data_IF_486934679146
#
_entry.id   IF_486934679146
#
_cell.length_a   1.000
_cell.length_b   1.000
_cell.length_c   1.000
_cell.angle_alpha   90.00
_cell.angle_beta   90.00
_cell.angle_gamma   90.00
#
_symmetry.space_group_name_H-M   'P 1'
#
loop_
_entity.id
_entity.type
_entity.pdbx_description
1 polymer ?
#
# COMPACT_ATOMS: atom_id res chain seq x y z
N UNK A 1 17.22 30.06 1.76
CA UNK A 1 16.11 29.60 2.18
C UNK A 1 16.38 28.02 1.90
N UNK A 2 16.13 27.16 3.29
CA UNK A 2 15.79 25.69 3.56
C UNK A 2 14.99 24.90 2.56
N UNK A 3 15.06 24.56 1.99
CA UNK A 3 14.22 23.78 0.57
C UNK A 3 14.03 24.88 0.02
N UNK A 4 14.10 25.65 -0.63
CA UNK A 4 13.62 26.78 -1.56
C UNK A 4 12.94 25.64 -2.68
N UNK A 5 11.99 26.48 -3.65
CA UNK A 5 11.16 26.62 -4.50
C UNK A 5 11.73 25.28 -5.92
N UNK A 6 12.70 25.55 -5.55
CA UNK A 6 13.49 24.74 -6.93
C UNK A 6 14.18 23.31 -6.50
N UNK A 7 14.22 23.43 -4.98
CA UNK A 7 14.83 21.94 -4.78
C UNK A 7 14.16 20.93 -5.43
N UNK A 8 15.39 19.90 -5.95
CA UNK A 8 15.51 19.16 -6.93
C UNK A 8 15.32 18.96 -8.53
N UNK A 9 15.28 20.49 -8.49
CA UNK A 9 14.96 20.94 -9.73
C UNK A 9 16.19 21.79 -10.72
N UNK A 10 17.22 20.38 -10.74
CA UNK A 10 18.41 20.82 -11.42
C UNK A 10 18.47 22.05 -12.80
N UNK A 11 18.00 21.63 -13.15
CA UNK A 11 17.89 22.41 -14.59
C UNK A 11 16.78 23.51 -14.81
N UNK A 12 16.93 24.29 -16.22
CA UNK A 12 16.27 24.91 -16.90
C UNK A 12 14.23 24.42 -17.19
N UNK A 13 14.91 22.67 -17.96
CA UNK A 13 13.50 22.18 -18.35
C UNK A 13 12.88 21.25 -17.37
N UNK A 14 13.68 20.84 -16.02
CA UNK A 14 12.84 20.94 -15.11
C UNK A 14 11.76 21.13 -14.46
N UNK A 15 12.23 22.77 -14.72
CA UNK A 15 11.41 23.89 -13.70
C UNK A 15 10.27 24.06 -14.88
N UNK A 16 10.44 23.99 -15.86
CA UNK A 16 9.22 24.02 -17.04
C UNK A 16 8.34 23.03 -17.09
N UNK A 17 8.46 21.86 -16.58
CA UNK A 17 7.78 21.13 -16.95
C UNK A 17 7.28 20.82 -15.10
N UNK A 18 7.76 20.87 -14.52
CA UNK A 18 7.18 21.36 -12.94
C UNK A 18 5.99 21.84 -12.86
N UNK A 19 6.26 23.69 -13.74
CA UNK A 19 5.49 24.66 -13.50
C UNK A 19 4.26 24.05 -14.33
N UNK A 20 4.17 23.55 -15.66
CA UNK A 20 3.19 22.47 -15.98
C UNK A 20 2.68 22.10 -14.65
N UNK A 21 3.25 20.72 -14.97
CA UNK A 21 2.89 19.84 -14.04
C UNK A 21 1.83 20.10 -12.67
N UNK A 22 2.68 20.99 -11.96
CA UNK A 22 2.24 21.29 -10.43
C UNK A 22 0.56 21.59 -10.35
N UNK A 23 0.40 22.13 -11.14
CA UNK A 23 -1.39 22.32 -11.25
C UNK A 23 -2.61 21.38 -11.46
N UNK A 24 -1.55 20.37 -12.29
CA UNK A 24 -2.59 19.02 -12.66
C UNK A 24 -3.15 18.35 -11.06
N UNK A 25 -4.36 18.12 -11.10
CA UNK A 25 -4.62 17.15 -10.28
C UNK A 25 -4.55 15.86 -10.01
N UNK A 26 -3.94 15.79 -8.71
CA UNK A 26 -3.65 14.32 -8.13
C UNK A 26 -4.71 13.27 -8.61
N UNK A 27 -4.27 12.36 -8.91
CA UNK A 27 -4.67 10.78 -9.03
C UNK A 27 -4.02 9.93 -8.26
N UNK A 28 -4.29 9.98 -7.12
CA UNK A 28 -4.00 8.71 -5.78
C UNK A 28 -4.28 7.45 -6.10
N UNK A 29 -3.46 6.58 -6.82
CA UNK A 29 -3.95 5.01 -7.21
C UNK A 29 -3.71 4.11 -6.50
N UNK A 30 -3.12 4.35 -5.35
CA UNK A 30 -2.90 3.84 -4.80
C UNK A 30 -2.23 4.32 -3.18
N UNK A 31 -3.19 4.01 -2.29
CA UNK A 31 -2.83 4.79 -0.68
C UNK A 31 -3.42 3.87 0.72
N UNK A 32 -3.16 4.28 1.81
CA UNK A 32 -3.11 3.28 2.76
C UNK A 32 -4.01 4.18 3.52
N UNK A 33 -4.96 5.03 3.55
CA UNK A 33 -6.14 5.95 4.05
C UNK A 33 -7.03 5.28 4.47
N UNK A 34 -7.28 5.36 6.08
CA UNK A 34 -8.31 4.51 6.26
C UNK A 34 -10.05 5.27 6.05
N UNK A 35 -10.69 4.91 4.78
CA UNK A 35 -11.82 5.10 4.54
C UNK A 35 -12.61 5.90 5.74
N UNK A 36 -12.54 5.99 6.70
CA UNK A 36 -13.18 5.87 8.35
C UNK A 36 -13.26 7.07 8.76
N UNK A 37 -11.14 7.17 8.76
CA UNK A 37 -10.74 8.55 9.54
C UNK A 37 -11.25 9.55 7.83
N UNK A 38 -11.36 9.26 6.58
CA UNK A 38 -11.99 10.51 5.72
C UNK A 38 -13.44 10.26 5.97
N UNK A 39 -14.12 9.79 6.37
CA UNK A 39 -15.57 9.54 6.45
C UNK A 39 -16.02 10.47 7.66
N UNK A 40 -15.18 10.61 8.68
CA UNK A 40 -15.27 11.40 10.03
C UNK A 40 -14.78 12.31 9.78
N UNK A 41 -14.08 13.02 8.74
CA UNK A 41 -13.49 14.07 8.98
C UNK A 41 -12.69 14.50 9.62
N UNK A 42 -11.65 13.16 10.16
CA UNK A 42 -10.83 13.53 11.65
C UNK A 42 -9.98 14.18 11.00
N UNK A 43 -9.79 14.94 12.31
CA UNK A 43 -9.22 16.35 12.93
C UNK A 43 -7.89 15.80 13.75
N UNK A 44 -6.54 16.33 12.91
CA UNK A 44 -5.23 16.24 13.28
C UNK A 44 -4.81 17.00 14.60
N UNK A 45 -4.30 17.22 15.72
CA UNK A 45 -4.17 18.24 16.16
C UNK A 45 -2.63 18.57 17.00
N UNK A 46 -1.84 17.91 16.32
CA UNK A 46 -0.30 18.19 16.51
C UNK A 46 0.53 17.21 15.51
N UNK A 47 1.81 17.60 15.40
CA UNK A 47 2.96 16.95 14.28
C UNK A 47 2.38 15.59 14.57
N UNK A 48 2.84 14.62 15.43
CA UNK A 48 3.27 13.32 15.94
C UNK A 48 1.69 12.24 15.59
N UNK A 49 -0.16 12.97 15.59
CA UNK A 49 -0.65 12.71 15.45
C UNK A 49 -0.98 12.69 13.63
N UNK A 50 -0.40 13.33 13.17
CA UNK A 50 -0.54 13.66 11.42
C UNK A 50 0.78 12.48 11.13
N UNK A 51 1.60 12.68 11.67
CA UNK A 51 3.26 12.22 10.91
C UNK A 51 3.28 10.55 11.54
N UNK A 52 3.59 10.71 13.02
CA UNK A 52 4.25 9.47 13.27
C UNK A 52 3.36 8.74 14.00
N UNK A 53 2.22 8.87 14.02
CA UNK A 53 0.97 7.57 14.94
C UNK A 53 0.48 6.45 13.83
N UNK A 54 0.84 6.33 12.21
CA UNK A 54 0.90 5.58 11.20
C UNK A 54 1.70 5.67 10.31
N UNK A 55 3.04 6.07 10.09
CA UNK A 55 4.41 5.55 9.43
C UNK A 55 5.46 5.06 10.29
N UNK A 56 5.49 4.06 9.28
CA UNK A 56 6.24 2.88 9.56
C UNK A 56 7.79 3.13 9.07
N UNK A 57 7.45 4.01 8.49
CA UNK A 57 8.85 4.65 7.79
C UNK A 57 9.69 5.71 8.78
N UNK A 58 8.93 6.56 9.08
CA UNK A 58 9.50 7.12 10.37
C UNK A 58 9.92 6.76 11.25
N UNK A 59 9.02 5.90 11.79
CA UNK A 59 9.23 4.83 12.92
C UNK A 59 10.65 4.00 12.84
N UNK A 60 10.94 3.46 10.83
CA UNK A 60 12.16 2.82 10.91
C UNK A 60 13.50 3.75 11.41
N UNK A 61 13.34 5.07 10.85
CA UNK A 61 14.70 5.38 10.65
C UNK A 61 14.54 5.64 12.64
N UNK A 62 13.79 6.42 13.28
CA UNK A 62 13.61 6.44 14.83
C UNK A 62 14.27 5.55 15.22
N UNK A 63 14.13 4.23 14.97
CA UNK A 63 14.40 2.30 15.74
C UNK A 63 16.12 2.68 15.04
N UNK A 64 16.40 3.21 13.63
CA UNK A 64 17.93 2.92 13.50
C UNK A 64 18.73 4.08 14.07
N UNK A 65 17.97 5.15 14.71
CA UNK A 65 19.13 6.06 15.50
C UNK A 65 19.00 5.99 16.62
N UNK A 66 18.23 4.67 17.02
CA UNK A 66 18.42 4.37 18.81
C UNK A 66 17.06 5.19 19.43
N UNK A 67 16.13 5.32 18.69
CA UNK A 67 15.04 5.88 20.31
C UNK A 67 14.46 5.17 20.50
N UNK A 68 13.74 5.19 22.02
CA UNK A 68 13.33 4.19 22.63
C UNK A 68 12.40 4.05 21.98
N UNK A 69 11.29 2.75 21.97
CA UNK A 69 10.18 2.21 21.38
C UNK A 69 8.85 2.82 22.07
N UNK A 70 8.98 3.56 23.83
CA UNK A 70 8.14 4.16 23.88
C UNK A 70 7.97 4.97 23.79
N UNK A 71 8.77 6.20 22.59
CA UNK A 71 8.78 7.69 21.65
C UNK A 71 8.39 6.83 20.36
N UNK A 72 8.31 5.54 19.65
CA UNK A 72 7.81 5.08 18.68
C UNK A 72 6.61 4.29 18.54
N UNK A 73 6.23 3.67 18.91
CA UNK A 73 4.66 2.93 18.84
C UNK A 73 4.09 2.82 19.81
N UNK A 74 5.03 3.49 21.28
CA UNK A 74 4.33 3.60 22.66
C UNK A 74 4.09 4.63 23.18
N UNK A 75 3.39 4.54 24.14
CA UNK A 75 2.91 5.59 24.90
C UNK A 75 3.40 6.71 25.49
N UNK A 76 4.63 6.98 24.71
CA UNK A 76 5.34 8.42 24.81
C UNK A 76 4.54 9.42 24.59
N UNK A 77 4.56 10.45 25.86
CA UNK A 77 3.96 12.50 25.07
C UNK A 77 4.78 12.50 23.35
N UNK A 78 3.45 12.98 22.97
CA UNK A 78 3.29 13.58 21.68
C UNK A 78 4.65 14.33 21.07
N UNK A 79 4.60 15.44 22.35
CA UNK A 79 6.04 16.06 22.05
C UNK A 79 6.91 15.59 22.21
N UNK A 80 7.21 14.60 22.83
CA UNK A 80 8.60 14.32 23.56
C UNK A 80 8.72 13.23 21.93
N UNK A 81 7.38 12.17 21.63
CA UNK A 81 7.99 11.58 19.96
C UNK A 81 8.54 12.48 18.95
N UNK A 82 7.77 13.57 18.78
CA UNK A 82 7.90 14.63 17.80
C UNK A 82 9.85 15.08 17.90
N UNK A 83 10.14 15.34 19.22
CA UNK A 83 11.15 15.87 19.52
C UNK A 83 12.72 14.48 19.41
N UNK A 84 12.04 12.90 19.67
CA UNK A 84 13.01 12.21 19.18
C UNK A 84 12.96 11.98 17.60
N UNK A 85 12.26 12.41 16.92
CA UNK A 85 11.88 12.19 15.69
C UNK A 85 13.00 13.56 15.05
N UNK A 86 12.67 14.87 15.41
CA UNK A 86 13.56 15.44 15.11
C UNK A 86 15.19 15.66 15.76
N UNK A 87 15.69 14.92 16.95
CA UNK A 87 17.03 14.58 17.01
C UNK A 87 17.42 13.25 16.09
N UNK A 88 16.42 12.54 15.49
CA UNK A 88 17.19 11.27 14.46
C UNK A 88 17.23 11.92 13.06
N UNK A 89 16.13 12.76 12.69
CA UNK A 89 16.13 12.85 11.19
C UNK A 89 17.18 13.60 10.58
N UNK A 90 18.07 14.41 11.18
CA UNK A 90 19.36 14.87 10.31
C UNK A 90 20.36 13.90 10.46
N UNK A 91 20.71 12.73 10.84
CA UNK A 91 21.45 11.58 10.69
C UNK A 91 21.07 10.79 9.45
N UNK A 92 19.77 11.26 8.61
CA UNK A 92 19.28 10.25 7.54
C UNK A 92 19.15 11.16 6.10
N UNK A 93 19.95 12.46 6.09
CA UNK A 93 19.81 13.02 5.03
C UNK A 93 20.37 12.13 3.96
N UNK A 94 19.81 11.96 2.46
CA UNK A 94 19.61 11.34 1.60
C UNK A 94 18.27 10.00 1.69
N UNK A 95 17.87 10.30 2.56
CA UNK A 95 16.63 9.13 2.87
C UNK A 95 15.63 10.34 2.40
N UNK A 96 14.62 9.15 1.42
CA UNK A 96 13.71 10.15 1.63
C UNK A 96 12.25 10.73 2.44
N UNK A 97 12.47 9.80 3.30
CA UNK A 97 11.64 10.86 4.34
C UNK A 97 12.53 11.78 5.19
N UNK A 98 13.36 12.35 4.98
CA UNK A 98 14.35 13.65 5.21
C UNK A 98 13.17 14.26 4.52
N UNK A 99 13.34 14.50 2.99
CA UNK A 99 13.12 15.14 1.88
C UNK A 99 11.87 15.53 2.11
N UNK A 100 10.70 14.15 2.46
CA UNK A 100 9.02 14.66 2.51
C UNK A 100 9.03 14.94 3.76
N UNK A 101 9.49 15.09 4.95
CA UNK A 101 8.84 15.60 5.72
C UNK A 101 9.30 16.93 6.46
N UNK A 102 10.38 17.83 5.17
CA UNK A 102 10.54 19.20 4.86
C UNK A 102 9.30 19.68 4.10
N UNK A 103 9.34 19.03 3.28
CA UNK A 103 8.59 19.14 1.64
C UNK A 103 6.75 19.57 2.54
N UNK A 104 6.16 18.65 3.27
CA UNK A 104 5.70 18.77 3.95
C UNK A 104 4.78 19.68 4.72
N UNK A 105 6.34 20.24 5.59
CA UNK A 105 6.40 21.35 6.34
C UNK A 105 6.30 22.33 6.01
N UNK A 106 6.96 22.81 5.09
CA UNK A 106 6.84 23.96 3.88
C UNK A 106 5.37 24.57 3.22
N UNK A 107 4.97 22.52 2.65
CA UNK A 107 3.65 22.68 2.04
C UNK A 107 2.54 23.14 2.89
N UNK A 108 2.43 22.75 3.72
CA UNK A 108 1.09 22.57 4.80
C UNK A 108 1.30 23.79 5.96
N UNK A 109 2.75 24.07 6.94
CA UNK A 109 2.84 24.97 7.53
C UNK A 109 3.55 25.95 7.31
N UNK A 110 3.74 26.39 5.80
CA UNK A 110 4.76 27.27 5.44
C UNK A 110 6.20 27.78 6.34
N UNK A 111 6.64 26.32 6.65
CA UNK A 111 7.58 26.69 7.69
C UNK A 111 8.87 25.56 6.83
N UNK A 112 10.13 26.85 6.64
CA UNK A 112 11.35 26.09 5.80
C UNK A 112 12.12 26.47 6.85
N UNK A 113 11.72 25.13 8.29
CA UNK A 113 13.14 25.14 9.13
C UNK A 113 13.68 23.68 8.94
N UNK A 114 15.30 23.84 8.79
CA UNK A 114 15.49 22.64 9.11
C UNK A 114 14.95 21.84 10.41
N UNK A 115 14.28 20.40 10.21
CA UNK A 115 13.80 19.81 11.10
C UNK A 115 15.30 19.08 12.19
N UNK A 116 15.59 19.50 13.52
CA UNK A 116 16.78 19.23 14.12
C UNK A 116 15.97 19.43 15.67
N UNK A 117 17.28 19.62 16.41
CA UNK A 117 16.69 19.35 18.18
C UNK A 117 16.93 21.41 18.12
N UNK A 118 17.54 21.74 17.39
CA UNK A 118 17.19 23.42 17.60
C UNK A 118 16.42 23.74 17.54
N UNK A 119 15.24 23.31 16.29
CA UNK A 119 14.10 24.28 15.49
C UNK A 119 12.63 23.76 16.22
N UNK A 120 13.53 22.40 16.93
CA UNK A 120 12.62 21.42 17.35
C UNK A 120 10.93 22.16 17.95
N UNK A 121 11.35 22.89 19.19
CA UNK A 121 10.26 23.92 19.65
C UNK A 121 9.57 24.88 19.21
N UNK A 122 10.22 25.95 18.22
CA UNK A 122 9.15 25.87 17.37
C UNK A 122 8.77 25.83 16.24
N UNK A 123 9.03 24.69 15.64
CA UNK A 123 8.37 23.98 14.69
C UNK A 123 7.17 23.63 15.46
N UNK A 124 7.48 22.77 16.37
CA UNK A 124 6.09 22.66 17.11
C UNK A 124 5.32 23.32 17.39
N UNK A 125 5.62 24.19 18.17
CA UNK A 125 4.54 25.64 18.86
C UNK A 125 3.89 26.34 17.41
N UNK A 126 4.53 26.65 16.46
CA UNK A 126 4.08 26.99 15.01
C UNK A 126 3.01 26.44 14.09
N UNK A 127 3.03 25.02 14.33
CA UNK A 127 2.26 24.22 13.79
C UNK A 127 1.32 23.62 14.57
N UNK A 128 1.33 23.73 16.41
CA UNK A 128 0.24 23.63 16.80
C UNK A 128 -0.91 25.12 16.71
N UNK A 129 -0.08 25.94 16.74
CA UNK A 129 -0.83 27.43 16.64
C UNK A 129 -1.89 27.67 14.68
N UNK A 130 -1.04 26.61 13.75
CA UNK A 130 -1.63 26.47 12.69
C UNK A 130 -2.94 25.52 12.66
N UNK A 131 -2.49 24.58 13.51
CA UNK A 131 -3.94 23.14 13.71
C UNK A 131 -4.56 23.36 14.74
N UNK A 132 -4.78 24.37 15.56
CA UNK A 132 -5.80 25.27 16.05
C UNK A 132 -6.93 25.22 15.63
N UNK A 133 -7.10 25.63 14.69
CA UNK A 133 -8.74 26.38 13.99
C UNK A 133 -9.23 24.96 13.29
N UNK A 134 -8.90 23.71 13.36
CA UNK A 134 -9.15 22.34 13.23
C UNK A 134 -9.21 22.37 11.10
N UNK A 135 -8.39 23.47 10.70
CA UNK A 135 -7.90 23.43 9.08
C UNK A 135 -7.26 21.72 8.95
N UNK A 136 -6.39 21.26 9.53
CA UNK A 136 -5.81 20.24 9.79
C UNK A 136 -6.62 18.92 9.75
N UNK A 137 -7.70 18.70 8.98
CA UNK A 137 -8.71 17.73 8.75
C UNK A 137 -8.32 16.54 7.22
N UNK A 138 -8.78 15.27 7.42
CA UNK A 138 -8.82 14.61 6.47
C UNK A 138 -9.28 14.83 4.98
N UNK A 139 -10.29 15.37 5.23
CA UNK A 139 -10.94 15.71 3.92
C UNK A 139 -10.23 17.32 3.43
N UNK A 140 -9.93 18.20 4.32
CA UNK A 140 -9.13 19.50 3.85
C UNK A 140 -7.65 18.99 3.29
N UNK A 141 -6.76 18.33 3.81
CA UNK A 141 -5.75 17.83 3.35
C UNK A 141 -5.79 17.14 2.57
N UNK A 142 -6.68 16.36 2.12
CA UNK A 142 -6.75 15.61 0.72
C UNK A 142 -7.36 16.88 -0.65
N UNK A 143 -8.39 17.44 -0.15
CA UNK A 143 -8.44 18.95 -0.85
C UNK A 143 -7.12 19.79 -1.06
N UNK A 144 -7.03 20.12 0.29
CA UNK A 144 -5.38 21.03 -0.32
C UNK A 144 -4.67 20.48 -0.56
N UNK A 145 -4.56 19.47 -1.04
CA UNK A 145 -3.28 18.39 -1.90
C UNK A 145 -3.59 18.88 -3.43
N UNK A 146 -4.30 19.07 -3.39
CA UNK A 146 -5.53 19.09 -4.84
C UNK A 146 -5.24 17.48 -5.90
N UNK A 147 -5.73 17.01 -4.88
CA UNK A 147 -6.40 15.30 -5.32
C UNK A 147 -7.63 15.50 -5.97
N UNK A 148 -7.74 14.66 -7.13
CA UNK A 148 -9.48 14.37 -7.33
C UNK A 148 -9.66 12.75 -7.25
N UNK A 149 -8.91 11.98 -6.79
CA UNK A 149 -9.53 10.36 -6.20
C UNK A 149 -8.22 10.09 -5.48
N UNK A 150 -8.39 9.36 -4.22
CA UNK A 150 -7.78 8.29 -3.87
C UNK A 150 -8.56 7.12 -3.85
N UNK A 151 -7.44 5.97 -3.89
CA UNK A 151 -7.95 4.77 -4.28
C UNK A 151 -7.04 3.70 -2.87
N UNK A 152 -8.48 3.10 -1.88
CA UNK A 152 -7.47 2.59 -0.49
C UNK A 152 -7.56 1.08 -0.98
N UNK A 153 -7.06 0.62 0.20
CA UNK A 153 -6.66 -0.95 0.27
C UNK A 153 -7.74 -1.38 1.21
N UNK A 154 -8.49 -2.25 0.41
CA UNK A 154 -9.69 -3.00 1.52
C UNK A 154 -9.70 -4.74 1.59
N UNK A 155 -9.73 -5.09 2.17
CA UNK A 155 -10.16 -6.62 2.26
C UNK A 155 -10.99 -7.27 1.57
N UNK A 156 -11.19 -8.25 0.63
CA UNK A 156 -12.28 -8.75 0.06
C UNK A 156 -13.26 -9.08 0.71
N UNK A 157 -13.18 -8.97 2.33
CA UNK A 157 -14.41 -9.45 3.11
C UNK A 157 -15.14 -8.26 3.55
N UNK A 158 -14.46 -6.68 3.40
CA UNK A 158 -15.11 -5.24 3.72
C UNK A 158 -16.33 -5.28 3.11
N UNK A 159 -17.43 -4.41 4.43
CA UNK A 159 -18.73 -4.24 3.49
C UNK A 159 -18.52 -3.04 2.64
N UNK A 160 -17.61 -1.66 2.81
CA UNK A 160 -17.49 -0.78 2.39
C UNK A 160 -18.62 -0.08 2.76
N UNK A 161 -18.72 0.09 3.91
CA UNK A 161 -19.78 1.00 4.27
C UNK A 161 -19.38 2.59 4.26
N UNK A 162 -18.06 2.52 4.52
CA UNK A 162 -17.64 4.00 4.40
C UNK A 162 -17.46 4.94 3.31
N UNK A 163 -17.26 3.66 2.17
CA UNK A 163 -17.04 4.18 1.00
C UNK A 163 -18.31 4.63 0.49
N UNK A 164 -19.17 3.56 0.50
CA UNK A 164 -20.60 4.30 0.02
C UNK A 164 -21.12 5.53 0.64
N UNK A 165 -20.59 5.83 1.99
CA UNK A 165 -21.17 6.54 2.61
C UNK A 165 -20.17 8.34 2.03
N UNK A 166 -19.03 8.04 1.98
CA UNK A 166 -18.29 9.02 1.05
C UNK A 166 -18.56 9.61 0.42
N UNK A 167 -19.10 8.50 -0.95
CA UNK A 167 -19.81 8.55 -2.29
C UNK A 167 -21.00 9.43 -1.91
N UNK A 168 -21.83 9.33 -1.34
CA UNK A 168 -22.88 10.07 -1.23
C UNK A 168 -22.71 11.76 -0.30
N UNK A 169 -21.41 12.17 -0.34
CA UNK A 169 -21.34 13.80 0.12
C UNK A 169 -20.92 14.20 -1.23
N UNK A 170 -20.51 15.32 -0.94
CA UNK A 170 -20.41 16.42 -2.22
C UNK A 170 -19.14 16.78 -1.65
N UNK A 171 -18.31 15.24 -1.94
CA UNK A 171 -16.75 16.14 -1.93
C UNK A 171 -15.95 16.85 -2.98
N UNK A 172 -15.32 17.52 -3.52
CA UNK A 172 -14.34 18.08 -4.20
C UNK A 172 -13.32 16.41 -5.20
N UNK A 173 -13.33 15.43 -4.47
CA UNK A 173 -12.36 13.93 -4.77
C UNK A 173 -13.31 12.90 -4.34
N UNK A 174 -12.41 12.01 -5.70
CA UNK A 174 -13.23 10.54 -4.63
C UNK A 174 -12.88 9.55 -4.00
N UNK A 175 -13.12 8.69 -3.38
CA UNK A 175 -12.58 7.30 -2.30
C UNK A 175 -13.19 6.55 -3.29
N UNK A 176 -12.22 5.63 -3.45
CA UNK A 176 -12.31 4.37 -4.55
C UNK A 176 -12.13 3.27 -3.71
N UNK A 177 -12.62 2.34 -3.47
CA UNK A 177 -11.93 0.80 -3.33
C UNK A 177 -11.07 0.25 -3.78
N UNK A 178 -10.16 -0.67 -3.23
CA UNK A 178 -9.13 -1.27 -4.49
C UNK A 178 -9.14 -2.79 -3.28
N UNK A 179 -9.36 -3.76 -4.21
CA UNK A 179 -9.73 -4.83 -3.78
C UNK A 179 -7.98 -5.60 -3.34
N UNK A 180 -7.96 -5.60 -2.14
CA UNK A 180 -6.57 -5.99 -1.73
C UNK A 180 -6.20 -7.86 -1.27
N UNK A 181 -5.78 -8.87 -2.65
CA UNK A 181 -6.30 -10.21 -2.56
C UNK A 181 -5.13 -10.50 -1.67
N UNK A 182 -4.13 -10.11 -0.80
CA UNK A 182 -2.74 -11.05 0.27
C UNK A 182 -3.61 -11.72 0.96
N UNK A 183 -4.76 -11.42 1.40
CA UNK A 183 -5.24 -12.60 2.28
C UNK A 183 -5.92 -14.24 1.31
N UNK A 184 -5.74 -13.58 0.22
CA UNK A 184 -6.42 -14.80 -0.61
C UNK A 184 -5.44 -15.77 -1.08
N UNK A 185 -4.13 -15.16 -1.41
CA UNK A 185 -3.13 -15.84 -2.08
C UNK A 185 -2.44 -16.31 -0.82
N UNK A 186 -2.77 -16.09 0.30
CA UNK A 186 -1.10 -16.90 1.20
C UNK A 186 -1.93 -17.60 2.19
N UNK A 187 -2.15 -18.70 1.56
CA UNK A 187 -2.58 -19.95 2.03
C UNK A 187 -1.94 -20.47 3.32
N UNK A 188 -0.59 -20.31 3.15
CA UNK A 188 0.60 -20.79 4.01
C UNK A 188 -0.06 -20.38 6.07
N UNK A 189 -1.18 -19.15 6.06
CA UNK A 189 -1.48 -17.87 6.93
C UNK A 189 -1.63 -19.24 8.16
N UNK A 190 -1.57 -19.20 9.37
CA UNK A 190 -2.41 -19.93 10.22
C UNK A 190 -4.09 -20.01 10.25
N UNK A 191 -4.65 -18.28 10.43
CA UNK A 191 -5.71 -17.49 9.98
C UNK A 191 -6.69 -18.40 8.44
N UNK A 192 -6.03 -18.73 8.02
CA UNK A 192 -6.23 -19.06 6.41
C UNK A 192 -7.50 -19.39 6.55
N UNK A 193 -7.89 -20.75 6.82
CA UNK A 193 -9.71 -21.27 6.88
C UNK A 193 -10.69 -20.56 7.66
N UNK A 194 -9.83 -19.81 8.71
CA UNK A 194 -10.98 -19.02 9.33
C UNK A 194 -11.52 -17.51 8.15
N UNK A 195 -10.63 -17.11 7.64
CA UNK A 195 -10.46 -16.34 6.24
C UNK A 195 -11.39 -16.45 5.31
N UNK A 196 -10.96 -17.85 4.68
CA UNK A 196 -11.84 -18.72 3.61
C UNK A 196 -13.68 -18.92 4.46
N UNK A 197 -13.65 -19.45 5.21
CA UNK A 197 -15.36 -19.41 6.01
C UNK A 197 -15.46 -17.74 6.10
N UNK A 198 -15.65 -16.92 6.36
CA UNK A 198 -15.90 -15.57 6.51
C UNK A 198 -15.80 -15.01 4.99
N UNK A 199 -15.16 -15.18 4.15
CA UNK A 199 -15.33 -15.16 2.77
C UNK A 199 -16.73 -15.68 2.10
N UNK A 200 -16.14 -16.62 2.37
CA UNK A 200 -18.16 -17.46 2.31
C UNK A 200 -19.14 -16.66 2.45
N UNK A 201 -18.93 -16.57 3.88
CA UNK A 201 -19.91 -15.97 4.51
C UNK A 201 -20.86 -14.59 3.82
N UNK A 202 -19.53 -13.93 3.62
CA UNK A 202 -19.55 -12.71 2.88
C UNK A 202 -20.44 -12.53 1.18
N UNK A 203 -19.77 -13.18 0.66
CA UNK A 203 -20.07 -13.75 -0.72
C UNK A 203 -21.55 -14.59 -1.28
N UNK A 204 -21.49 -15.45 -0.10
CA UNK A 204 -22.79 -16.30 -0.12
C UNK A 204 -22.67 -17.62 -0.75
N UNK A 205 -21.47 -18.01 -0.37
CA UNK A 205 -20.65 -19.37 -1.25
C UNK A 205 -20.45 -20.05 0.36
N UNK A 206 -20.91 -21.05 0.10
CA UNK A 206 -20.27 -22.56 0.69
C UNK A 206 -18.67 -22.77 0.03
N UNK A 207 -17.59 -22.38 0.70
CA UNK A 207 -16.56 -22.49 0.04
C UNK A 207 -15.70 -24.33 0.31
N UNK A 208 -15.38 -24.72 -0.41
CA UNK A 208 -15.36 -26.77 -0.15
C UNK A 208 -14.45 -27.01 -0.74
N UNK A 209 -13.93 -26.30 -1.99
CA UNK A 209 -13.03 -26.65 -2.67
C UNK A 209 -12.69 -25.09 -3.86
N UNK A 210 -11.68 -25.49 -4.52
CA UNK A 210 -11.24 -24.36 -5.39
C UNK A 210 -11.88 -23.34 -5.82
N UNK A 211 -12.78 -24.24 -7.17
CA UNK A 211 -14.08 -23.81 -7.69
C UNK A 211 -15.06 -22.56 -7.14
N UNK A 212 -15.32 -22.95 -5.40
CA UNK A 212 -16.37 -22.42 -4.89
C UNK A 212 -15.38 -21.29 -4.37
N UNK A 213 -14.21 -21.33 -4.29
CA UNK A 213 -13.44 -19.92 -3.90
C UNK A 213 -13.28 -19.12 -4.92
N UNK A 214 -12.93 -19.70 -6.12
CA UNK A 214 -12.96 -18.24 -7.25
C UNK A 214 -14.62 -18.06 -7.55
N UNK A 215 -15.17 -18.53 -7.28
CA UNK A 215 -16.97 -18.42 -7.53
C UNK A 215 -17.16 -17.16 -5.93
N UNK A 216 -16.51 -17.34 -4.60
CA UNK A 216 -16.67 -16.26 -3.87
C UNK A 216 -15.57 -14.90 -4.26
N UNK A 217 -14.41 -15.26 -4.77
CA UNK A 217 -13.58 -13.70 -5.08
C UNK A 217 -14.40 -13.14 -6.17
N UNK A 218 -14.96 -14.04 -6.95
CA UNK A 218 -15.47 -13.24 -8.60
C UNK A 218 -17.04 -12.37 -8.16
N UNK A 219 -17.85 -13.02 -6.91
CA UNK A 219 -18.89 -12.25 -6.44
C UNK A 219 -18.01 -11.02 -5.68
N UNK A 220 -17.30 -11.21 -4.72
CA UNK A 220 -16.74 -9.94 -4.09
C UNK A 220 -16.26 -9.01 -4.91
N UNK A 221 -15.21 -9.34 -5.86
CA UNK A 221 -15.10 -8.26 -7.25
C UNK A 221 -15.63 -7.55 -8.03
N UNK A 222 -17.13 -8.11 -8.18
CA UNK A 222 -18.83 -7.62 -8.65
C UNK A 222 -19.00 -6.66 -7.69
N UNK A 223 -19.27 -7.04 -6.11
CA UNK A 223 -19.91 -6.13 -5.57
C UNK A 223 -18.47 -4.93 -5.27
N UNK A 224 -17.22 -5.08 -4.87
CA UNK A 224 -16.46 -4.28 -4.75
C UNK A 224 -16.34 -2.99 -6.36
N UNK A 225 -16.28 -3.61 -8.02
CA UNK A 225 -16.82 -3.19 -8.82
C UNK A 225 -17.90 -2.04 -8.62
N UNK A 226 -19.02 -2.96 -8.39
CA UNK A 226 -20.24 -1.90 -7.83
C UNK A 226 -20.17 -0.79 -6.88
N UNK A 227 -19.46 -0.56 -6.19
CA UNK A 227 -18.97 0.38 -5.21
C UNK A 227 -17.51 0.97 -6.04
N UNK A 228 -17.27 1.04 -7.19
CA UNK A 228 -16.07 2.07 -8.09
C UNK A 228 -15.03 1.30 -7.94
N UNK A 229 -14.62 0.19 -7.50
CA UNK A 229 -12.96 -0.57 -7.63
C UNK A 229 -12.71 -0.75 -9.16
N UNK A 230 -11.39 -0.47 -9.11
CA UNK A 230 -10.82 0.03 -10.36
C UNK A 230 -9.60 -1.09 -10.44
N UNK A 231 -9.05 -1.33 -9.62
CA UNK A 231 -8.06 -1.80 -9.53
C UNK A 231 -8.05 -2.95 -7.91
N UNK A 232 -6.90 -4.27 -8.22
CA UNK A 232 -6.58 -5.37 -7.24
C UNK A 232 -5.34 -5.00 -7.10
N UNK A 233 -4.85 -5.08 -5.81
CA UNK A 233 -3.40 -5.07 -5.14
C UNK A 233 -3.11 -6.19 -4.18
N UNK A 234 -1.90 -7.01 -4.91
CA UNK A 234 -1.43 -7.91 -4.39
C UNK A 234 0.10 -8.22 -4.12
N UNK A 235 0.44 -8.13 -3.01
CA UNK A 235 1.20 -8.29 -2.18
C UNK A 235 2.51 -9.73 -2.32
N UNK A 236 3.93 -9.52 -2.89
CA UNK A 236 4.17 -10.99 -2.30
C UNK A 236 5.80 -10.64 -2.67
N UNK A 237 6.40 -11.69 -1.79
CA UNK A 237 8.06 -11.76 -1.58
C UNK A 237 8.68 -11.65 -3.07
N UNK A 238 8.16 -12.63 -3.88
CA UNK A 238 8.83 -13.07 -5.51
C UNK A 238 7.11 -13.21 -6.30
N UNK A 239 7.71 -13.59 -7.22
CA UNK A 239 6.54 -14.42 -8.65
C UNK A 239 6.30 -15.63 -8.21
N UNK A 240 5.11 -16.15 -7.84
CA UNK A 240 5.12 -17.81 -7.55
C UNK A 240 5.57 -18.58 -9.00
N UNK A 241 6.22 -19.78 -8.74
CA UNK A 241 6.15 -20.78 -9.76
C UNK A 241 4.79 -21.42 -9.70
N UNK A 242 4.49 -22.02 -10.74
CA UNK A 242 3.25 -22.82 -11.07
C UNK A 242 3.11 -23.28 -12.70
N UNK A 243 2.18 -24.01 -12.61
CA UNK A 243 1.53 -24.73 -14.26
C UNK A 243 0.15 -24.08 -14.55
N UNK A 244 -0.79 -23.59 -13.27
CA UNK A 244 -2.00 -23.37 -13.37
C UNK A 244 -2.98 -24.84 -13.16
N UNK A 245 -2.60 -25.57 -12.64
CA UNK A 245 -3.51 -27.07 -11.82
C UNK A 245 -4.30 -26.90 -11.06
N UNK A 246 -5.64 -26.64 -11.75
CA UNK A 246 -6.68 -26.36 -10.42
C UNK A 246 -6.91 -27.64 -10.08
N UNK A 247 -6.92 -28.82 -10.28
CA UNK A 247 -6.76 -30.02 -9.50
C UNK A 247 -5.73 -30.07 -8.50
N UNK A 248 -4.29 -29.71 -8.72
CA UNK A 248 -3.80 -29.45 -7.28
C UNK A 248 -4.48 -28.55 -6.42
N UNK A 249 -4.78 -27.42 -7.03
CA UNK A 249 -5.05 -26.26 -6.11
C UNK A 249 -6.04 -26.91 -5.64
N UNK A 250 -7.03 -27.57 -5.65
CA UNK A 250 -8.53 -27.62 -5.01
C UNK A 250 -7.80 -28.99 -3.57
N UNK A 251 -7.18 -30.11 -4.57
CA UNK A 251 -6.51 -30.76 -2.69
C UNK A 251 -5.75 -30.06 -1.72
N UNK A 252 -4.57 -28.92 -2.24
CA UNK A 252 -4.13 -28.11 -1.67
C UNK A 252 -5.18 -27.27 -0.49
N UNK A 253 -6.40 -26.59 -1.50
CA UNK A 253 -7.11 -25.63 -0.25
C UNK A 253 -7.74 -26.62 0.37
N UNK A 254 -8.54 -28.14 -0.03
CA UNK A 254 -8.55 -29.00 1.30
C UNK A 254 -7.87 -29.52 2.30
N UNK A 255 -6.48 -29.85 1.67
CA UNK A 255 -5.87 -29.90 3.04
C UNK A 255 -5.27 -28.86 3.72
N UNK A 256 -5.12 -27.33 3.31
CA UNK A 256 -5.60 -26.35 4.27
C UNK A 256 -6.57 -26.13 4.91
N UNK A 257 -7.82 -26.03 4.51
CA UNK A 257 -9.03 -26.00 5.58
C UNK A 257 -9.09 -27.27 6.40
N UNK A 258 -8.45 -28.53 6.44
CA UNK A 258 -8.25 -29.47 7.57
C UNK A 258 -6.62 -29.10 8.05
N UNK A 259 -6.61 -27.65 8.42
CA UNK A 259 -5.73 -27.27 9.29
C UNK A 259 -4.21 -28.58 8.88
N UNK A 260 -4.14 -29.11 7.78
CA UNK A 260 -2.37 -29.56 7.43
C UNK A 260 -1.72 -28.76 7.11
N UNK A 261 -0.10 -28.89 6.75
CA UNK A 261 0.67 -28.34 6.19
C UNK A 261 0.38 -28.20 5.34
N UNK A 262 0.68 -27.05 4.64
CA UNK A 262 1.18 -26.69 2.97
C UNK A 262 2.62 -26.64 2.64
N UNK A 263 3.23 -27.06 1.87
CA UNK A 263 4.94 -26.88 1.48
C UNK A 263 5.07 -25.68 0.83
N UNK A 264 6.22 -25.13 0.48
CA UNK A 264 6.68 -24.00 -0.39
C UNK A 264 5.91 -24.23 -2.06
N UNK A 265 6.02 -25.66 -1.89
CA UNK A 265 5.97 -25.69 -3.96
C UNK A 265 4.47 -25.77 -4.02
N UNK A 266 3.38 -26.04 -3.25
CA UNK A 266 2.29 -26.45 -2.93
C UNK A 266 1.54 -24.49 -2.89
N UNK A 267 2.39 -23.66 -1.70
CA UNK A 267 2.03 -22.62 -1.63
C UNK A 267 2.31 -21.76 -3.56
N UNK A 268 3.15 -22.14 -3.79
CA UNK A 268 3.63 -21.47 -5.17
C UNK A 268 2.82 -21.62 -6.10
N UNK A 269 2.33 -23.34 -6.09
CA UNK A 269 1.30 -23.82 -7.52
C UNK A 269 -0.31 -22.61 -6.87
N UNK A 270 -0.66 -23.21 -5.86
CA UNK A 270 -1.99 -22.19 -5.46
C UNK A 270 -1.70 -20.99 -5.55
N UNK A 271 -0.79 -20.01 -5.20
CA UNK A 271 -0.39 -19.24 -5.44
C UNK A 271 -0.67 -17.90 -7.03
N UNK A 272 0.17 -18.93 -8.11
CA UNK A 272 0.25 -18.82 -9.57
C UNK A 272 -1.29 -19.07 -9.94
N UNK A 273 -1.77 -20.21 -9.81
CA UNK A 273 -3.18 -19.97 -10.24
C UNK A 273 -4.43 -19.52 -9.89
N UNK A 274 -4.35 -19.52 -9.05
CA UNK A 274 -5.42 -18.34 -8.08
C UNK A 274 -5.05 -16.83 -8.37
N UNK A 275 -3.81 -15.90 -8.60
CA UNK A 275 -3.56 -15.08 -9.12
C UNK A 275 -3.77 -15.07 -10.47
N UNK A 276 -3.68 -16.23 -11.40
CA UNK A 276 -4.01 -16.15 -13.05
C UNK A 276 -5.44 -15.97 -13.08
N UNK A 277 -6.11 -16.14 -12.07
CA UNK A 277 -7.83 -16.46 -12.04
C UNK A 277 -8.27 -15.28 -11.81
N UNK A 278 -7.84 -14.63 -11.13
CA UNK A 278 -8.25 -13.34 -10.61
C UNK A 278 -7.75 -12.15 -11.87
N UNK A 279 -6.08 -12.29 -12.41
CA UNK A 279 -5.64 -11.63 -13.74
C UNK A 279 -6.97 -11.80 -14.90
N UNK A 280 -7.87 -12.84 -15.54
CA UNK A 280 -8.50 -13.12 -16.01
C UNK A 280 -10.05 -12.25 -15.79
N UNK A 281 -10.01 -12.40 -14.29
CA UNK A 281 -11.85 -11.81 -13.88
C UNK A 281 -11.39 -10.27 -13.86
N UNK A 282 -10.18 -9.45 -13.85
CA UNK A 282 -9.61 -8.50 -14.22
C UNK A 282 -9.75 -7.97 -15.61
N UNK A 283 -9.34 -8.49 -16.38
CA UNK A 283 -9.58 -8.58 -17.96
C UNK A 283 -10.42 -8.49 -18.64
N UNK A 284 -11.67 -9.08 -18.05
CA UNK A 284 -13.00 -9.38 -17.89
C UNK A 284 -13.82 -8.16 -17.77
N UNK A 285 -13.69 -6.98 -16.71
CA UNK A 285 -13.76 -6.32 -16.32
C UNK A 285 -13.21 -4.80 -16.48
N UNK A 286 -12.11 -4.89 -17.32
CA UNK A 286 -11.58 -3.46 -17.78
C UNK A 286 -10.57 -2.89 -16.33
N UNK A 287 -10.17 -3.97 -15.33
CA UNK A 287 -9.39 -3.25 -14.18
C UNK A 287 -7.76 -3.47 -14.12
N UNK A 288 -7.45 -2.87 -13.29
CA UNK A 288 -5.78 -2.93 -13.29
C UNK A 288 -5.10 -3.74 -12.12
N UNK A 289 -4.08 -4.53 -12.41
CA UNK A 289 -3.79 -5.64 -11.47
C UNK A 289 -2.49 -4.80 -10.84
N UNK A 290 -2.44 -4.86 -10.20
CA UNK A 290 -1.18 -3.99 -9.02
C UNK A 290 -0.55 -4.83 -8.70
N UNK A 291 0.81 -5.02 -8.74
CA UNK A 291 1.62 -6.20 -7.97
C UNK A 291 2.90 -5.71 -7.52
N UNK A 292 2.85 -6.10 -6.31
CA UNK A 292 3.87 -5.08 -5.01
C UNK A 292 5.12 -6.43 -4.76
N UNK A 293 5.93 -6.67 -4.98
CA UNK A 293 6.84 -7.44 -4.76
C UNK A 293 8.39 -6.96 -4.56
N UNK A 294 9.33 -7.93 -3.92
CA UNK A 294 10.23 -7.91 -3.57
C UNK A 294 10.41 -7.27 -1.98
N UNK A 295 9.60 -7.86 -1.13
CA UNK A 295 9.42 -7.25 0.78
C UNK A 295 9.99 -8.92 0.96
N UNK A 296 10.50 -8.35 1.80
CA UNK A 296 10.56 -9.54 3.25
C UNK A 296 9.82 -8.91 3.99
N UNK A 297 9.18 -9.48 4.57
CA UNK A 297 7.97 -9.11 6.18
C UNK A 297 8.52 -9.52 7.27
N UNK A 298 8.37 -8.39 8.29
CA UNK A 298 8.61 -9.20 9.57
C UNK A 298 10.32 -9.50 9.92
N UNK A 299 11.13 -8.98 9.12
CA UNK A 299 12.49 -9.88 9.47
C UNK A 299 13.01 -10.02 11.10
N UNK A 300 12.43 -9.42 11.47
CA UNK A 300 13.07 -9.38 13.47
C UNK A 300 11.88 -9.73 14.22
N UNK A 301 11.76 -11.26 14.41
CA UNK A 301 11.00 -11.91 15.38
C UNK A 301 10.96 -11.30 17.07
N UNK A 302 11.78 -10.70 17.12
CA UNK A 302 11.56 -10.39 18.86
C UNK A 302 10.86 -8.70 18.71
N UNK A 303 10.85 -7.81 17.42
CA UNK A 303 10.15 -6.73 17.10
C UNK A 303 9.20 -7.16 17.22
N UNK A 304 8.44 -7.91 16.14
CA UNK A 304 7.31 -8.53 15.52
C UNK A 304 6.41 -8.93 16.57
N UNK A 305 7.09 -9.99 18.10
CA UNK A 305 6.47 -10.39 18.84
C UNK A 305 6.26 -9.04 19.95
N UNK A 306 6.56 -7.68 19.83
CA UNK A 306 6.45 -7.04 20.71
C UNK A 306 5.33 -6.12 19.93
N UNK A 307 5.77 -5.90 19.22
CA UNK A 307 5.06 -4.24 17.89
C UNK A 307 3.90 -5.15 16.95
N UNK A 308 3.93 -5.90 16.58
CA UNK A 308 3.09 -6.66 15.94
C UNK A 308 3.54 -5.94 14.66
N UNK A 309 2.74 -6.07 13.09
CA UNK A 309 2.87 -6.01 12.03
C UNK A 309 2.85 -4.53 11.51
N UNK A 310 3.35 -4.67 10.43
CA UNK A 310 3.37 -2.85 10.01
C UNK A 310 4.42 -1.65 10.92
N UNK A 311 5.31 -2.49 11.83
CA UNK A 311 6.30 -1.55 12.44
C UNK A 311 7.15 -0.97 11.65
N UNK A 312 7.83 -1.32 10.28
CA UNK A 312 9.28 -1.17 10.31
C UNK A 312 10.19 -1.84 9.78
N UNK A 313 9.32 -3.48 10.54
CA UNK A 313 10.48 -4.21 10.50
C UNK A 313 11.08 -4.93 8.95
N UNK A 314 10.49 -4.11 8.21
CA UNK A 314 10.39 -5.03 6.89
C UNK A 314 11.44 -4.90 5.85
N UNK A 315 12.17 -5.49 5.36
CA UNK A 315 13.32 -5.67 4.26
C UNK A 315 13.42 -5.80 3.20
N UNK A 316 14.41 -5.31 2.34
CA UNK A 316 14.20 -5.20 0.82
C UNK A 316 14.34 -6.69 0.48
N UNK A 317 13.99 -7.44 -0.10
CA UNK A 317 13.95 -8.83 -0.45
C UNK A 317 14.89 -9.04 -1.74
N UNK A 318 15.49 -10.47 -1.58
CA UNK A 318 16.53 -10.36 -2.73
C UNK A 318 16.54 -10.47 -4.13
N UNK A 319 17.12 -10.53 -5.34
CA UNK A 319 16.97 -10.27 -6.38
C UNK A 319 15.84 -11.30 -6.72
N UNK A 320 14.74 -10.38 -7.36
CA UNK A 320 13.23 -10.68 -8.07
C UNK A 320 13.60 -12.07 -8.98
N UNK A 321 13.47 -13.20 -8.95
CA UNK A 321 13.56 -13.80 -9.82
C UNK A 321 12.37 -13.68 -11.23
N UNK A 322 13.15 -12.96 -12.04
CA UNK A 322 12.39 -12.51 -13.34
C UNK A 322 11.86 -13.37 -14.10
N UNK A 323 12.90 -14.79 -14.40
CA UNK A 323 12.04 -15.75 -14.93
C UNK A 323 10.55 -16.33 -14.55
N UNK A 324 10.76 -16.34 -13.28
CA UNK A 324 9.03 -16.35 -12.61
C UNK A 324 8.22 -15.35 -12.73
N UNK A 325 8.37 -14.31 -13.02
CA UNK A 325 7.56 -13.04 -13.46
C UNK A 325 7.38 -13.16 -14.91
N UNK A 326 8.26 -13.79 -15.60
CA UNK A 326 8.04 -13.92 -17.33
C UNK A 326 6.77 -14.96 -17.32
N UNK A 327 7.26 -15.92 -16.82
CA UNK A 327 6.52 -16.74 -16.58
C UNK A 327 5.06 -16.74 -16.48
N UNK A 328 4.77 -16.18 -15.21
CA UNK A 328 3.04 -15.77 -14.82
C UNK A 328 2.64 -14.67 -15.81
N UNK A 329 3.46 -13.91 -16.53
CA UNK A 329 2.44 -12.81 -17.36
C UNK A 329 2.43 -13.62 -18.29
N UNK A 330 3.46 -14.47 -19.22
CA UNK A 330 3.44 -15.32 -20.47
C UNK A 330 1.85 -16.17 -20.36
N UNK A 331 1.66 -16.55 -18.99
CA UNK A 331 0.82 -17.99 -18.74
C UNK A 331 -0.65 -17.01 -18.87
N UNK A 332 -0.53 -15.65 -18.11
CA UNK A 332 -1.63 -14.95 -17.62
C UNK A 332 -1.79 -14.71 -19.38
N UNK A 333 -1.20 -14.19 -20.23
CA UNK A 333 -1.84 -13.75 -21.64
C UNK A 333 -2.26 -14.73 -22.33
N UNK A 334 -1.62 -15.77 -22.34
CA UNK A 334 -2.29 -17.01 -23.29
C UNK A 334 -3.55 -17.38 -23.05
N UNK A 335 -3.56 -17.33 -21.32
CA UNK A 335 -5.00 -18.08 -20.41
C UNK A 335 -6.24 -17.22 -20.74
N UNK A 336 -6.14 -15.97 -21.41
CA UNK A 336 -7.79 -14.93 -21.61
C UNK A 336 -7.08 -13.44 -21.80
N UNK A 337 -5.52 -13.40 -21.68
CA UNK A 337 -4.93 -12.10 -22.01
C UNK A 337 -4.62 -11.07 -20.44
N UNK A 338 -3.43 -10.39 -20.50
CA UNK A 338 -2.97 -9.78 -19.70
C UNK A 338 -3.49 -8.57 -19.16
N UNK A 339 -4.71 -8.14 -17.88
CA UNK A 339 -5.29 -6.78 -17.90
C UNK A 339 -3.82 -5.72 -17.92
N UNK A 340 -4.00 -4.72 -17.67
CA UNK A 340 -3.18 -3.43 -17.41
C UNK A 340 -2.65 -3.79 -16.04
N UNK A 341 -1.27 -3.92 -15.89
CA UNK A 341 -0.54 -4.63 -14.76
C UNK A 341 0.58 -3.47 -14.71
N UNK A 342 0.37 -2.99 -13.71
CA UNK A 342 1.53 -2.18 -12.54
C UNK A 342 2.51 -3.33 -11.06
N UNK A 343 3.68 -3.19 -11.53
CA UNK A 343 4.95 -4.04 -11.09
C UNK A 343 5.51 -2.67 -10.32
N UNK A 344 5.26 -3.12 -9.11
CA UNK A 344 6.22 -2.22 -7.69
C UNK A 344 7.08 -2.88 -7.12
N UNK A 345 8.01 -2.51 -7.18
CA UNK A 345 9.47 -2.95 -6.01
C UNK A 345 10.06 -1.79 -5.23
N UNK A 346 10.88 -2.00 -4.51
CA UNK A 346 11.50 -2.02 -3.34
C UNK A 346 13.06 -2.06 -4.10
N UNK A 347 13.33 -2.83 -4.72
CA UNK A 347 14.73 -3.21 -4.97
C UNK A 347 15.18 -2.86 -6.37
N UNK A 348 15.80 -1.71 -6.39
CA UNK A 348 16.20 -1.10 -7.39
C UNK A 348 17.05 -1.59 -8.35
N UNK A 349 17.59 -2.73 -8.06
CA UNK A 349 18.55 -4.06 -8.74
C UNK A 349 17.41 -4.72 -9.57
N UNK A 350 16.06 -4.28 -9.21
CA UNK A 350 14.75 -5.11 -10.12
C UNK A 350 14.50 -4.15 -11.12
N UNK A 351 14.45 -3.10 -11.34
CA UNK A 351 14.09 -2.06 -12.13
C UNK A 351 14.29 -2.27 -13.82
N UNK A 352 15.75 -2.79 -13.72
CA UNK A 352 16.08 -2.88 -15.31
C UNK A 352 15.75 -4.04 -16.29
N UNK A 353 15.54 -5.12 -15.40
CA UNK A 353 14.84 -6.44 -15.84
C UNK A 353 13.57 -6.58 -15.74
N UNK A 354 12.86 -6.00 -14.86
CA UNK A 354 11.64 -5.67 -15.12
C UNK A 354 10.92 -4.38 -15.92
N UNK A 355 11.76 -3.01 -16.20
CA UNK A 355 11.80 -2.58 -17.11
C UNK A 355 11.94 -3.26 -18.63
N UNK A 356 12.53 -3.92 -18.53
CA UNK A 356 12.92 -4.99 -19.82
C UNK A 356 11.71 -6.16 -20.19
N UNK A 357 11.14 -6.23 -19.23
CA UNK A 357 10.32 -7.77 -19.15
C UNK A 357 8.94 -6.87 -19.84
N UNK A 358 8.89 -5.86 -19.27
CA UNK A 358 7.45 -5.40 -19.45
C UNK A 358 7.18 -4.78 -20.99
N UNK A 359 8.48 -4.38 -21.09
CA UNK A 359 8.23 -4.05 -22.93
C UNK A 359 7.59 -4.84 -24.16
N UNK A 360 7.69 -6.63 -23.34
CA UNK A 360 7.62 -7.44 -24.57
C UNK A 360 5.73 -7.62 -24.27
N UNK A 361 5.39 -7.04 -23.54
CA UNK A 361 3.86 -7.10 -23.43
C UNK A 361 3.44 -5.87 -23.48
N UNK A 362 3.67 -5.02 -24.36
CA UNK A 362 2.95 -3.85 -24.86
C UNK A 362 2.50 -4.26 -26.47
N UNK A 363 1.30 -3.45 -26.84
CA UNK A 363 0.89 -3.30 -27.72
C UNK A 363 0.77 -4.85 -28.56
N UNK A 364 -0.27 -5.81 -27.31
CA UNK A 364 -1.35 -6.82 -27.88
C UNK A 364 -2.34 -5.79 -27.81
N UNK A 365 -3.04 -6.58 -28.88
CA UNK A 365 -4.55 -5.94 -29.14
C UNK A 365 -5.72 -5.76 -28.34
N UNK A 366 -5.72 -4.68 -27.80
CA UNK A 366 -7.17 -4.39 -26.51
C UNK A 366 -8.28 -4.04 -27.80
#
# INVERSE_FOLDING_TARGET
MFFGDKVFLENDKAVELYEYAKSLPIFDYHCHLAPQDILGDKVFLNLTELWLNGDHYKWRIMRAYGVDEKFITGDGDDKEKFFRFAEALPHFIGNPVYHWAHLELKKYFDLTLPICPKNAEEIWTRTLEKMADGSFSAKKLIEGSNVCAVVTTDDPVDDLSAHRAIAREDNPFKVLPCFRADRLINIDKPDYADYVKKLGEVAGVEIKGFNELLEAVERRLDFFVANGATAVDIGMEDFPFGYGDVSQCDDILEDRLDEKFIDDDDKAEFQFTLMAHIAKMLRDRDMVMQLHVGVIRNCNTALFDRCGVDVGGDSVANVLNVNNARDFLDYVEQNGGLPKTIIYTLNPTAYYPLATLIGDFQGTAY
#
